data_IF_611936915611
#
_entry.id   IF_611936915611
#
_cell.length_a   1.000
_cell.length_b   1.000
_cell.length_c   1.000
_cell.angle_alpha   90.00
_cell.angle_beta   90.00
_cell.angle_gamma   90.00
#
_symmetry.space_group_name_H-M   'P 1'
#
loop_
_entity.id
_entity.type
_entity.pdbx_description
1 polymer ?
#
# COMPACT_ATOMS: atom_id res chain seq x y z
N UNK A 1 -17.65 -12.82 1.80
CA UNK A 1 -17.35 -13.50 0.79
C UNK A 1 -16.61 -13.04 -0.32
N UNK A 2 -15.37 -12.49 -0.45
CA UNK A 2 -14.79 -12.29 -1.96
C UNK A 2 -14.99 -10.72 -2.48
N UNK A 3 -14.23 -9.86 -1.59
CA UNK A 3 -13.62 -9.04 -2.75
C UNK A 3 -12.31 -9.20 -3.07
N UNK A 4 -12.30 -10.19 -4.07
CA UNK A 4 -11.11 -10.43 -4.96
C UNK A 4 -11.51 -10.48 -6.32
N UNK A 5 -11.15 -8.99 -6.58
CA UNK A 5 -11.26 -9.32 -8.60
C UNK A 5 -10.21 -7.65 -8.83
N UNK A 6 -10.17 -7.07 -8.28
CA UNK A 6 -9.38 -5.95 -8.97
C UNK A 6 -8.02 -5.05 -7.98
N UNK A 7 -7.48 -6.53 -6.70
CA UNK A 7 -6.88 -5.89 -5.84
C UNK A 7 -5.08 -6.43 -6.87
N UNK A 8 -5.40 -8.04 -7.62
CA UNK A 8 -4.34 -8.06 -7.79
C UNK A 8 -3.35 -7.19 -9.04
N UNK A 9 -4.21 -6.75 -9.79
CA UNK A 9 -3.36 -6.30 -11.49
C UNK A 9 -2.89 -4.65 -10.27
N UNK A 10 -2.90 -4.45 -9.05
CA UNK A 10 -2.39 -2.99 -8.70
C UNK A 10 -1.13 -3.33 -7.36
N UNK A 11 -1.63 -4.67 -7.01
CA UNK A 11 -1.25 -5.40 -5.86
C UNK A 11 0.84 -5.66 -6.44
N UNK A 12 1.13 -5.98 -7.69
CA UNK A 12 2.00 -6.10 -8.43
C UNK A 12 2.79 -4.85 -8.59
N UNK A 13 2.38 -3.90 -9.18
CA UNK A 13 3.06 -2.42 -9.13
C UNK A 13 3.30 -1.73 -7.78
N UNK A 14 2.26 -1.85 -7.12
CA UNK A 14 2.42 -1.45 -5.37
C UNK A 14 3.46 -1.49 -4.78
N UNK A 15 3.61 -3.29 -4.54
CA UNK A 15 5.11 -3.66 -4.29
C UNK A 15 6.01 -3.72 -4.81
N UNK A 16 5.99 -3.41 -6.46
CA UNK A 16 7.44 -3.08 -6.65
C UNK A 16 8.06 -1.82 -6.27
N UNK A 17 7.29 -0.80 -5.96
CA UNK A 17 7.43 0.61 -5.81
C UNK A 17 7.59 0.61 -4.13
N UNK A 18 7.34 -0.57 -3.21
CA UNK A 18 6.93 -0.26 -2.06
C UNK A 18 8.32 -1.13 -1.37
N UNK A 19 8.97 -1.84 -2.62
CA UNK A 19 10.00 -2.76 -2.62
C UNK A 19 11.44 -1.92 -3.26
N UNK A 20 11.27 -1.00 -4.23
CA UNK A 20 12.63 -0.18 -4.33
C UNK A 20 12.48 1.16 -3.79
N UNK A 21 11.66 1.57 -3.08
CA UNK A 21 11.31 2.87 -2.02
C UNK A 21 10.97 2.51 -0.37
N UNK A 22 10.78 1.88 -0.32
CA UNK A 22 10.47 1.49 1.20
C UNK A 22 11.48 0.15 1.91
N UNK A 23 11.87 -0.84 1.02
CA UNK A 23 12.31 -2.02 0.94
C UNK A 23 11.36 -3.60 1.82
N UNK A 24 10.01 -2.66 1.45
CA UNK A 24 8.80 -3.66 1.65
C UNK A 24 8.61 -5.07 0.71
N UNK A 25 9.10 -6.23 1.09
CA UNK A 25 9.55 -6.99 -0.03
C UNK A 25 7.77 -7.96 0.09
N UNK A 26 6.92 -7.83 0.61
CA UNK A 26 5.68 -7.82 1.10
C UNK A 26 4.79 -7.49 2.25
N UNK A 27 3.58 -7.51 2.04
CA UNK A 27 2.43 -7.11 2.60
C UNK A 27 1.43 -7.90 3.46
N UNK A 28 2.39 -8.89 3.50
CA UNK A 28 1.36 -9.94 4.55
C UNK A 28 2.09 -9.61 5.80
N UNK A 29 0.84 -9.76 6.90
CA UNK A 29 1.17 -9.75 8.15
C UNK A 29 1.87 -10.33 8.71
N UNK A 30 3.27 -10.08 9.75
CA UNK A 30 4.34 -11.29 9.89
C UNK A 30 3.86 -11.98 11.34
N UNK A 31 2.90 -11.10 11.86
CA UNK A 31 2.09 -11.40 13.22
C UNK A 31 3.14 -10.86 14.13
N UNK A 32 4.13 -10.56 14.20
CA UNK A 32 5.11 -9.95 14.93
C UNK A 32 5.48 -8.65 14.82
N UNK A 33 5.14 -7.94 16.11
CA UNK A 33 5.09 -6.07 16.51
C UNK A 33 6.90 -5.51 15.84
N UNK A 34 8.13 -6.03 16.45
CA UNK A 34 8.77 -6.15 15.72
C UNK A 34 9.60 -6.53 14.55
N UNK A 35 8.74 -7.15 13.75
CA UNK A 35 8.70 -7.55 12.26
C UNK A 35 8.31 -6.32 11.86
N UNK A 36 7.07 -6.04 11.89
CA UNK A 36 5.79 -4.86 11.03
C UNK A 36 6.13 -3.57 11.05
N UNK A 37 7.13 -3.38 12.06
CA UNK A 37 7.51 -1.86 12.63
C UNK A 37 8.89 -1.50 11.45
N UNK A 38 8.79 -0.61 10.00
CA UNK A 38 10.09 -0.01 10.09
C UNK A 38 10.59 1.47 9.99
N UNK A 39 11.14 1.90 10.10
CA UNK A 39 12.15 3.05 9.91
C UNK A 39 12.15 3.57 8.55
N UNK A 40 11.54 4.40 7.63
CA UNK A 40 11.25 5.13 6.42
C UNK A 40 12.17 6.37 6.63
N UNK A 41 13.08 7.02 5.81
CA UNK A 41 13.06 8.79 6.04
C UNK A 41 11.73 8.96 5.19
N UNK A 42 11.51 10.41 5.47
CA UNK A 42 10.22 11.15 4.86
C UNK A 42 10.32 11.13 3.36
N UNK A 43 11.53 10.83 2.41
CA UNK A 43 11.62 11.17 1.64
C UNK A 43 11.56 10.09 0.75
N UNK A 44 11.70 9.16 1.44
CA UNK A 44 11.19 8.06 0.57
C UNK A 44 9.82 7.32 0.43
N UNK A 45 9.03 8.06 1.89
CA UNK A 45 7.54 8.20 1.72
C UNK A 45 7.08 8.84 0.24
N UNK A 46 7.52 9.68 0.41
CA UNK A 46 7.36 10.94 -0.90
C UNK A 46 7.65 10.05 -2.13
N UNK A 47 8.53 9.91 -2.31
CA UNK A 47 9.04 8.98 -3.77
C UNK A 47 8.45 8.04 -4.31
N UNK A 48 8.05 7.50 -3.16
CA UNK A 48 6.61 5.99 -2.84
C UNK A 48 5.53 6.30 -3.39
N UNK A 49 4.78 7.62 -2.62
CA UNK A 49 3.77 8.08 -3.18
C UNK A 49 3.57 8.48 -4.96
N UNK A 50 4.92 9.44 -4.92
CA UNK A 50 4.97 10.03 -6.58
C UNK A 50 4.37 8.90 -7.61
N UNK A 51 5.63 8.04 -7.35
CA UNK A 51 5.60 6.60 -8.03
C UNK A 51 4.43 6.09 -8.00
N UNK A 52 3.72 5.86 -7.13
CA UNK A 52 2.06 5.25 -7.23
C UNK A 52 1.11 5.75 -7.69
N UNK A 53 1.36 7.79 -7.52
CA UNK A 53 0.50 8.42 -8.76
C UNK A 53 0.60 8.36 -10.23
N UNK A 54 1.66 8.44 -10.51
CA UNK A 54 2.44 8.32 -12.03
C UNK A 54 1.77 6.89 -12.23
N UNK A 55 1.58 5.70 -11.67
CA UNK A 55 1.18 4.51 -12.36
C UNK A 55 -0.12 3.99 -12.04
N UNK A 56 -0.46 5.68 -11.43
CA UNK A 56 -2.35 5.85 -11.73
C UNK A 56 -2.84 4.88 -10.84
N UNK A 57 -2.01 4.59 -9.75
CA UNK A 57 -2.22 3.79 -8.30
C UNK A 57 -3.01 5.10 -7.03
N UNK A 58 -4.36 5.65 -7.53
CA UNK A 58 -4.75 6.80 -7.04
C UNK A 58 -5.19 5.72 -5.23
N UNK A 59 -4.28 5.69 -4.31
CA UNK A 59 -4.65 5.57 -2.64
C UNK A 59 -5.33 6.71 -2.22
N UNK A 60 -7.01 6.67 -2.18
CA UNK A 60 -7.64 7.58 -1.48
C UNK A 60 -9.15 8.07 -1.32
N UNK A 61 -9.71 7.40 -2.20
CA UNK A 61 -10.92 7.48 -2.33
C UNK A 61 -12.02 6.33 -2.39
N UNK A 62 -11.57 5.25 -1.89
CA UNK A 62 -12.66 4.19 -2.48
C UNK A 62 -12.65 3.68 -0.63
N UNK A 63 -11.48 3.88 -0.19
CA UNK A 63 -11.43 2.95 1.38
C UNK A 63 -12.32 3.70 2.48
N UNK A 64 -12.16 4.96 2.62
CA UNK A 64 -12.66 5.67 3.49
C UNK A 64 -14.08 5.90 4.06
N UNK A 65 -14.84 5.81 2.78
CA UNK A 65 -16.27 6.46 2.07
C UNK A 65 -17.23 4.89 2.65
N UNK A 66 -16.74 3.93 2.47
CA UNK A 66 -17.90 2.61 2.80
C UNK A 66 -18.22 2.56 3.81
N UNK A 67 -16.89 2.56 4.87
CA UNK A 67 -17.15 2.01 6.34
C UNK A 67 -17.34 3.21 6.97
N UNK A 68 -17.46 4.46 6.52
CA UNK A 68 -18.95 5.43 7.46
C UNK A 68 -20.13 6.01 7.05
N UNK A 69 -20.57 4.90 5.98
CA UNK A 69 -21.75 5.57 5.78
C UNK A 69 -22.61 4.10 6.15
N UNK A 70 -22.25 3.51 7.01
CA UNK A 70 -23.07 2.52 7.85
C UNK A 70 -23.23 2.88 9.21
N UNK A 71 -22.87 4.18 9.83
CA UNK A 71 -23.10 4.37 11.42
C UNK A 71 -24.50 4.80 11.48
#
# INVERSE_FOLDING_TARGET
MTYRNNMDAHLEPLLTIAHDELGIHSFDPVGKPSADFRMCRVEDIGRALERAYDFGLMVGHAVTRAECAQG
#
